data_IF_641468492543
#
_entry.id   IF_641468492543
#
_cell.length_a   1.000
_cell.length_b   1.000
_cell.length_c   1.000
_cell.angle_alpha   90.00
_cell.angle_beta   90.00
_cell.angle_gamma   90.00
#
_symmetry.space_group_name_H-M   'P 1'
#
loop_
_entity.id
_entity.type
_entity.pdbx_description
1 polymer ?
#
# COMPACT_ATOMS: atom_id res chain seq x y z
N UNK A 1 -1.75 23.89 -14.77
CA UNK A 1 -0.99 23.00 -15.94
C UNK A 1 -0.77 21.97 -15.49
N UNK A 2 -1.62 20.45 -16.57
CA UNK A 2 -1.43 19.24 -15.63
C UNK A 2 0.03 18.31 -15.85
N UNK A 3 0.56 17.65 -14.71
CA UNK A 3 1.37 16.44 -14.95
C UNK A 3 0.99 15.85 -16.63
N UNK A 4 0.22 16.31 -17.43
CA UNK A 4 -0.30 15.39 -18.45
C UNK A 4 0.61 16.03 -19.41
N UNK A 5 0.70 17.58 -19.65
CA UNK A 5 0.75 18.57 -20.59
C UNK A 5 2.29 18.86 -20.37
N UNK A 6 2.84 18.85 -18.99
CA UNK A 6 3.93 18.99 -19.02
C UNK A 6 4.99 17.81 -19.68
N UNK A 7 3.81 16.62 -19.47
CA UNK A 7 4.96 15.29 -20.16
C UNK A 7 5.24 15.00 -21.54
N UNK A 8 3.84 15.61 -22.21
CA UNK A 8 3.45 15.62 -23.62
C UNK A 8 4.82 16.48 -24.75
N UNK A 9 5.02 17.57 -23.69
CA UNK A 9 5.78 18.67 -23.99
C UNK A 9 7.27 18.13 -24.39
N UNK A 10 7.54 16.56 -23.72
CA UNK A 10 8.74 16.09 -23.65
C UNK A 10 8.87 15.21 -24.13
N UNK A 11 7.86 14.38 -24.86
CA UNK A 11 7.98 13.00 -25.33
C UNK A 11 7.91 13.55 -27.56
N UNK A 12 9.01 12.62 -27.98
CA UNK A 12 9.11 12.70 -29.29
C UNK A 12 7.90 12.25 -30.14
N UNK A 13 7.96 13.56 -31.18
CA UNK A 13 6.35 13.53 -31.48
C UNK A 13 5.68 12.14 -32.32
N UNK A 14 6.76 11.02 -32.89
CA UNK A 14 6.20 9.74 -32.90
C UNK A 14 5.93 8.94 -31.40
N UNK A 15 6.10 9.15 -30.52
CA UNK A 15 5.28 8.35 -29.37
C UNK A 15 4.35 8.95 -28.94
N UNK A 16 3.20 7.34 -29.06
CA UNK A 16 1.96 8.14 -28.49
C UNK A 16 1.66 7.29 -27.08
N UNK A 17 1.30 8.18 -26.28
CA UNK A 17 1.23 7.65 -24.92
C UNK A 17 0.30 7.34 -24.67
N UNK A 18 0.09 6.13 -23.69
CA UNK A 18 -1.45 5.97 -23.37
C UNK A 18 -1.55 6.28 -22.04
N UNK A 19 -2.08 7.31 -21.42
CA UNK A 19 -2.26 7.93 -20.08
C UNK A 19 -3.30 7.00 -19.25
N UNK A 20 -3.36 6.57 -17.85
CA UNK A 20 -3.70 6.14 -16.90
C UNK A 20 -3.68 7.36 -15.21
N UNK A 21 -5.13 6.88 -15.12
CA UNK A 21 -5.37 7.64 -13.70
C UNK A 21 -6.82 7.24 -12.61
N UNK A 22 -6.22 7.31 -11.59
CA UNK A 22 -7.20 7.15 -10.74
C UNK A 22 -8.11 8.21 -9.85
N UNK A 23 -8.14 9.05 -11.19
CA UNK A 23 -8.92 10.63 -10.84
C UNK A 23 -9.10 11.58 -11.72
N UNK A 24 -8.23 10.89 -12.76
CA UNK A 24 -8.74 11.69 -14.51
C UNK A 24 -9.57 11.11 -15.01
N UNK A 25 -10.88 11.69 -15.37
CA UNK A 25 -11.69 11.07 -16.24
C UNK A 25 -11.48 10.93 -17.84
N UNK A 26 -10.02 12.02 -17.74
CA UNK A 26 -9.93 12.48 -19.23
C UNK A 26 -9.04 11.59 -19.67
N UNK A 27 -8.44 10.90 -18.97
CA UNK A 27 -7.49 9.43 -19.19
C UNK A 27 -8.00 8.45 -20.26
N UNK A 28 -6.85 7.84 -20.92
CA UNK A 28 -7.22 6.89 -22.26
C UNK A 28 -7.70 5.90 -21.05
N UNK A 29 -7.24 5.40 -20.07
CA UNK A 29 -7.68 4.41 -19.04
C UNK A 29 -8.48 5.30 -17.53
N UNK A 30 -9.41 5.03 -17.18
CA UNK A 30 -9.45 5.42 -15.64
C UNK A 30 -9.91 4.56 -14.58
N UNK A 31 -10.01 4.68 -13.68
CA UNK A 31 -10.40 3.61 -12.58
C UNK A 31 -11.61 4.77 -11.29
N UNK A 32 -12.86 4.38 -11.85
CA UNK A 32 -13.88 4.80 -11.04
C UNK A 32 -14.37 3.92 -9.94
N UNK A 33 -15.06 4.57 -8.86
CA UNK A 33 -15.82 3.89 -7.82
C UNK A 33 -14.51 2.66 -7.27
N UNK A 34 -12.79 3.50 -6.69
CA UNK A 34 -12.38 2.53 -6.05
C UNK A 34 -12.66 2.16 -4.87
N UNK A 35 -12.52 0.75 -4.90
CA UNK A 35 -13.70 0.42 -3.15
C UNK A 35 -11.84 -0.44 -2.34
N UNK A 36 -11.78 -0.58 -1.44
CA UNK A 36 -11.21 -1.30 -0.53
C UNK A 36 -12.37 -2.98 0.13
N UNK A 37 -11.65 -4.05 -0.83
CA UNK A 37 -12.33 -4.87 -0.08
C UNK A 37 -11.58 -5.45 1.13
N UNK A 38 -12.09 -6.56 1.76
CA UNK A 38 -11.20 -7.67 2.73
C UNK A 38 -9.97 -8.11 2.32
N UNK A 39 -10.22 -8.72 1.30
CA UNK A 39 -9.08 -9.46 0.32
C UNK A 39 -8.47 -8.71 -1.14
N UNK A 40 -9.01 -7.16 -1.01
CA UNK A 40 -8.16 -6.98 -2.53
C UNK A 40 -8.62 -5.79 -2.47
N UNK A 41 -9.10 -5.42 -3.95
CA UNK A 41 -9.52 -4.25 -4.31
C UNK A 41 -10.68 -4.25 -5.81
N UNK A 42 -12.03 -3.65 -5.58
CA UNK A 42 -12.58 -3.47 -6.60
C UNK A 42 -13.11 -2.28 -7.27
N UNK A 43 -13.10 -2.19 -8.65
CA UNK A 43 -13.40 -0.23 -9.39
C UNK A 43 -13.73 -0.96 -10.79
N UNK A 44 -14.39 0.01 -10.94
CA UNK A 44 -14.81 0.26 -12.79
C UNK A 44 -13.46 0.74 -13.60
N UNK A 45 -13.22 -0.09 -14.09
CA UNK A 45 -11.91 0.54 -15.31
C UNK A 45 -13.06 0.96 -16.65
N UNK A 46 -12.43 1.94 -17.11
CA UNK A 46 -13.25 2.63 -18.13
C UNK A 46 -11.97 2.78 -19.25
N UNK A 47 -12.46 2.36 -20.12
CA UNK A 47 -11.20 2.22 -21.88
C UNK A 47 -11.76 2.83 -22.61
N UNK A 48 -11.92 4.18 -22.92
CA UNK A 48 -12.07 4.97 -24.18
C UNK A 48 -12.33 4.18 -25.72
N UNK A 49 -11.11 3.06 -25.64
CA UNK A 49 -11.13 2.33 -27.09
C UNK A 49 -11.84 0.73 -26.60
N UNK A 50 -11.75 0.35 -25.28
CA UNK A 50 -12.26 -1.35 -24.84
C UNK A 50 -13.82 -1.35 -24.33
N UNK A 51 -14.44 0.00 -23.87
CA UNK A 51 -15.54 0.32 -22.75
C UNK A 51 -14.84 0.02 -21.45
N UNK A 52 -16.02 -0.09 -20.90
CA UNK A 52 -16.15 -0.15 -19.29
C UNK A 52 -15.94 -1.77 -19.16
N UNK A 53 -15.43 -1.80 -17.64
CA UNK A 53 -14.77 -3.49 -16.64
C UNK A 53 -15.31 -2.89 -15.35
N UNK A 54 -16.07 -3.86 -14.84
CA UNK A 54 -15.62 -4.25 -13.53
C UNK A 54 -14.41 -5.00 -13.05
N UNK A 55 -14.12 -4.61 -12.30
CA UNK A 55 -12.10 -5.37 -12.02
C UNK A 55 -11.94 -5.48 -10.34
N UNK A 56 -12.02 -6.71 -10.23
CA UNK A 56 -11.34 -6.98 -8.51
C UNK A 56 -10.22 -7.71 -8.66
N UNK A 57 -8.98 -6.95 -7.99
CA UNK A 57 -7.94 -7.73 -7.69
C UNK A 57 -7.56 -8.03 -6.50
N UNK A 58 -6.79 -9.41 -6.08
CA UNK A 58 -6.29 -9.31 -4.98
C UNK A 58 -5.14 -8.99 -4.38
N UNK A 59 -5.26 -7.73 -4.45
CA UNK A 59 -3.79 -6.46 -3.90
C UNK A 59 -4.64 -5.81 -3.12
N UNK A 60 -4.39 -5.09 -2.07
CA UNK A 60 -4.56 -4.09 -1.25
C UNK A 60 -3.93 -2.77 -2.05
N UNK A 61 -5.10 -1.47 -1.39
CA UNK A 61 -5.05 -0.33 -2.12
C UNK A 61 -4.86 0.47 -3.01
N UNK A 62 -4.79 1.55 -3.19
CA UNK A 62 -5.07 2.53 -4.42
C UNK A 62 -3.66 2.31 -5.42
N UNK A 63 -2.51 1.92 -5.23
CA UNK A 63 -1.54 1.76 -5.80
C UNK A 63 -1.47 0.51 -6.38
N UNK A 64 -1.90 -0.66 -5.76
CA UNK A 64 -2.38 -1.64 -6.89
C UNK A 64 -3.31 -1.56 -7.98
N UNK A 65 -4.31 -0.23 -7.51
CA UNK A 65 -4.89 -0.04 -9.17
C UNK A 65 -4.61 0.69 -10.00
N UNK A 66 -3.71 1.76 -9.11
CA UNK A 66 -2.62 2.20 -10.48
C UNK A 66 -1.44 0.89 -11.21
N UNK A 67 -1.30 0.66 -10.65
CA UNK A 67 -0.05 -1.02 -11.34
C UNK A 67 -1.33 -2.23 -12.23
N UNK A 68 -2.68 -2.12 -11.94
CA UNK A 68 -3.36 -3.09 -12.32
C UNK A 68 -3.66 -2.40 -14.04
N UNK A 69 -3.91 -0.54 -13.71
CA UNK A 69 -4.52 0.24 -14.78
C UNK A 69 -2.89 0.09 -15.92
N UNK A 70 -1.89 -0.09 -15.57
CA UNK A 70 -0.81 0.31 -15.78
C UNK A 70 -0.55 -1.20 -16.74
N UNK A 71 -0.55 -2.11 -15.88
CA UNK A 71 -0.54 -3.63 -16.77
C UNK A 71 -1.47 -3.89 -17.75
N UNK A 72 -2.41 -3.47 -17.45
CA UNK A 72 -3.61 -3.51 -18.40
C UNK A 72 -3.53 -2.69 -20.00
N UNK A 73 -2.85 -1.60 -19.64
CA UNK A 73 -2.41 -0.42 -20.97
C UNK A 73 -1.77 -1.58 -21.32
N UNK A 74 -0.28 -1.69 -20.56
CA UNK A 74 0.46 -2.28 -21.39
C UNK A 74 0.29 -3.87 -22.64
N UNK A 75 -0.66 -4.81 -21.85
CA UNK A 75 -0.84 -5.61 -22.54
C UNK A 75 -2.34 -5.60 -23.63
N UNK A 76 -3.01 -4.49 -23.31
CA UNK A 76 -3.85 -4.54 -24.61
C UNK A 76 -2.92 -3.75 -25.79
N UNK A 77 -2.65 -2.76 -25.13
CA UNK A 77 -1.27 -2.37 -26.21
C UNK A 77 -0.47 -3.33 -27.29
N UNK A 78 0.16 -4.88 -26.68
CA UNK A 78 0.31 -5.28 -27.17
C UNK A 78 -0.57 -6.64 -27.71
N UNK A 79 -1.68 -6.14 -28.19
CA UNK A 79 -2.80 -6.69 -28.49
C UNK A 79 -3.38 -7.48 -27.92
N UNK A 80 -3.51 -7.65 -26.79
CA UNK A 80 -3.86 -8.64 -25.74
C UNK A 80 -5.52 -8.28 -25.83
N UNK A 81 -6.24 -9.42 -25.97
CA UNK A 81 -7.70 -9.10 -25.23
C UNK A 81 -8.01 -8.38 -24.25
N UNK A 82 -8.72 -7.20 -24.14
CA UNK A 82 -9.05 -6.26 -22.74
C UNK A 82 -9.54 -7.49 -21.87
N UNK A 83 -10.78 -8.52 -22.12
CA UNK A 83 -11.45 -9.49 -21.16
C UNK A 83 -10.77 -10.23 -20.78
N UNK A 84 -9.76 -10.76 -21.40
CA UNK A 84 -8.43 -11.64 -20.84
C UNK A 84 -7.38 -11.13 -19.52
N UNK A 85 -6.80 -9.74 -20.42
CA UNK A 85 -6.65 -8.74 -19.24
C UNK A 85 -7.05 -9.05 -18.05
N UNK A 86 -8.57 -8.59 -17.98
CA UNK A 86 -9.21 -8.61 -16.47
C UNK A 86 -8.89 -9.80 -15.92
N UNK A 87 -9.13 -11.14 -16.77
CA UNK A 87 -9.53 -12.48 -16.09
C UNK A 87 -7.88 -12.44 -14.95
N UNK A 88 -7.02 -12.14 -15.86
CA UNK A 88 -5.60 -12.23 -15.49
C UNK A 88 -5.63 -11.29 -14.42
N UNK A 89 -5.58 -9.85 -14.28
CA UNK A 89 -5.75 -9.12 -13.10
C UNK A 89 -6.20 -9.95 -11.72
N UNK A 90 -7.40 -10.53 -12.34
CA UNK A 90 -8.54 -10.60 -11.22
C UNK A 90 -7.93 -12.19 -10.25
N UNK A 91 -7.16 -12.98 -11.62
CA UNK A 91 -6.12 -14.32 -10.82
C UNK A 91 -4.81 -14.12 -10.58
N UNK A 92 -4.59 -12.93 -10.48
CA UNK A 92 -3.24 -12.24 -10.06
C UNK A 92 -3.22 -13.33 -8.73
N UNK A 93 -1.96 -14.20 -8.31
CA UNK A 93 -1.32 -14.15 -6.99
C UNK A 93 -0.21 -12.97 -6.49
N UNK A 94 -0.07 -13.39 -5.42
CA UNK A 94 0.77 -12.09 -4.94
C UNK A 94 2.15 -13.13 -4.70
N UNK A 95 3.22 -12.72 -4.66
CA UNK A 95 4.70 -13.39 -4.67
C UNK A 95 5.27 -13.24 -3.92
N UNK A 96 6.12 -14.01 -2.85
CA UNK A 96 6.87 -13.07 -1.51
C UNK A 96 5.48 -12.92 -0.44
N UNK A 97 6.47 -11.71 0.67
CA UNK A 97 5.52 -11.32 1.54
C UNK A 97 5.21 -10.13 1.75
N UNK A 98 4.50 -9.95 0.71
CA UNK A 98 3.59 -8.76 0.19
C UNK A 98 2.08 -8.45 0.37
N UNK A 99 1.59 -7.76 1.65
CA UNK A 99 0.30 -7.45 1.83
C UNK A 99 -0.17 -9.22 1.69
N UNK A 100 0.32 -9.89 2.20
CA UNK A 100 -0.09 -11.47 2.64
C UNK A 100 -1.21 -11.13 3.73
N UNK A 101 -2.62 -11.41 4.03
CA UNK A 101 -3.62 -11.62 4.64
C UNK A 101 -3.80 -12.75 5.18
N UNK A 102 -3.51 -13.10 6.62
CA UNK A 102 -3.81 -14.06 7.22
C UNK A 102 -4.76 -13.93 8.61
N UNK A 103 -5.79 -14.99 9.28
CA UNK A 103 -6.62 -14.68 9.70
C UNK A 103 -5.84 -15.30 10.86
N UNK A 104 -5.52 -15.09 11.96
CA UNK A 104 -5.17 -15.99 13.26
C UNK A 104 -5.84 -15.62 14.66
N UNK A 105 -6.55 -16.70 14.61
CA UNK A 105 -7.77 -16.47 16.20
C UNK A 105 -8.69 -15.39 16.14
N UNK A 106 -9.30 -15.12 15.03
CA UNK A 106 -9.94 -13.46 14.66
C UNK A 106 -9.32 -12.54 14.53
N UNK A 107 -7.82 -12.19 14.69
CA UNK A 107 -7.03 -11.16 14.58
C UNK A 107 -6.97 -11.34 12.78
N UNK A 108 -7.09 -10.28 12.36
CA UNK A 108 -6.15 -10.18 10.87
C UNK A 108 -5.01 -9.46 10.51
N UNK A 109 -3.79 -10.32 10.45
CA UNK A 109 -2.60 -9.74 9.79
C UNK A 109 -2.29 -9.54 9.05
N UNK A 110 -1.98 -8.38 8.30
CA UNK A 110 -1.27 -8.09 7.22
C UNK A 110 0.12 -7.75 7.08
N UNK A 111 0.61 -8.91 6.47
CA UNK A 111 1.77 -9.08 6.34
C UNK A 111 2.66 -8.29 5.21
N UNK A 112 3.50 -7.50 5.35
CA UNK A 112 3.77 -6.80 4.31
C UNK A 112 5.63 -6.49 4.18
N UNK A 113 6.50 -7.75 4.32
CA UNK A 113 7.06 -7.63 4.29
C UNK A 113 9.17 -7.80 3.88
N UNK A 114 8.08 -7.55 2.53
CA UNK A 114 8.99 -7.80 1.06
C UNK A 114 10.52 -7.03 1.42
N UNK A 115 9.49 -5.71 1.65
CA UNK A 115 10.68 -4.16 1.91
C UNK A 115 10.34 -3.19 2.05
N UNK A 116 10.74 -1.83 2.54
CA UNK A 116 10.08 -0.95 3.34
C UNK A 116 11.10 0.00 2.94
N UNK A 117 10.14 1.25 2.04
CA UNK A 117 10.86 2.51 1.70
C UNK A 117 9.88 3.65 2.08
N UNK A 118 10.18 5.04 2.16
CA UNK A 118 8.96 6.10 2.31
C UNK A 118 7.65 5.90 2.02
N UNK A 119 7.38 5.43 0.49
CA UNK A 119 6.39 5.66 -0.14
C UNK A 119 5.66 4.29 0.04
N UNK A 120 6.56 3.35 -0.45
CA UNK A 120 5.63 2.27 0.39
C UNK A 120 4.89 2.00 1.67
N UNK A 121 5.68 2.57 3.02
CA UNK A 121 5.41 2.99 4.06
C UNK A 121 4.17 3.69 3.80
N UNK A 122 4.15 4.93 3.67
CA UNK A 122 2.78 5.88 3.30
C UNK A 122 1.45 4.90 2.61
N UNK A 123 2.11 3.97 1.58
CA UNK A 123 1.02 3.43 0.66
C UNK A 123 0.13 2.60 1.70
N UNK A 124 0.91 1.91 2.74
CA UNK A 124 0.43 0.92 3.85
C UNK A 124 -0.15 0.90 4.52
N UNK A 125 0.24 2.54 5.54
CA UNK A 125 -0.48 2.99 6.26
C UNK A 125 -1.47 3.82 5.52
N UNK A 126 -2.17 4.42 4.70
CA UNK A 126 -2.89 4.88 3.94
C UNK A 126 -3.73 3.81 3.34
N UNK A 127 -3.74 2.67 3.56
CA UNK A 127 -4.25 1.42 2.65
C UNK A 127 -4.80 0.73 4.04
N UNK A 128 -4.24 0.67 5.53
CA UNK A 128 -4.44 0.35 6.70
C UNK A 128 -5.48 1.01 7.78
N UNK A 129 -5.32 2.49 7.54
CA UNK A 129 -6.53 3.85 7.69
C UNK A 129 -8.04 2.92 7.14
N UNK A 130 -8.10 2.70 6.04
CA UNK A 130 -9.35 2.03 5.16
C UNK A 130 -9.83 0.83 5.83
N UNK A 131 -8.82 -0.03 6.53
CA UNK A 131 -9.01 -1.37 6.48
C UNK A 131 -10.25 -1.61 7.42
N UNK A 132 -11.10 -2.05 6.89
CA UNK A 132 -12.30 -2.66 8.58
C UNK A 132 -11.76 -3.38 9.90
N UNK A 133 -11.80 -3.19 10.86
CA UNK A 133 -11.19 -3.30 11.98
C UNK A 133 -11.96 -2.79 12.98
N UNK A 134 -11.85 -3.35 14.38
CA UNK A 134 -12.15 -2.98 15.55
C UNK A 134 -10.85 -1.98 16.31
N UNK A 135 -9.75 -2.61 16.12
CA UNK A 135 -8.39 -2.03 16.55
C UNK A 135 -7.45 -2.06 16.03
N UNK A 136 -6.57 -0.66 15.28
CA UNK A 136 -5.72 -0.92 14.35
C UNK A 136 -4.44 -0.81 14.80
N UNK A 137 -3.74 -2.02 14.79
CA UNK A 137 -2.00 -2.12 16.08
C UNK A 137 -1.24 -2.42 14.28
N UNK A 138 -0.22 -1.38 14.19
CA UNK A 138 0.78 -1.37 13.11
C UNK A 138 2.18 -1.96 14.23
N UNK A 139 2.91 -2.96 13.91
CA UNK A 139 4.35 -3.09 13.96
C UNK A 139 5.43 -2.77 12.87
N UNK A 140 6.23 -1.78 12.85
CA UNK A 140 6.75 -1.21 11.99
C UNK A 140 8.26 -1.28 12.45
N UNK A 141 9.26 -1.72 11.17
CA UNK A 141 10.39 -1.65 11.36
C UNK A 141 11.11 -0.64 10.47
N UNK A 142 12.48 -0.88 10.68
CA UNK A 142 13.38 0.18 9.66
C UNK A 142 13.27 -0.48 8.47
N UNK A 143 13.51 1.36 8.00
CA UNK A 143 13.55 1.45 6.20
C UNK A 143 14.99 1.64 5.98
N UNK A 144 15.56 0.32 5.65
CA UNK A 144 17.08 0.52 5.28
C UNK A 144 17.49 0.79 4.01
N UNK A 145 18.34 1.17 3.77
CA UNK A 145 19.06 1.68 2.64
C UNK A 145 19.10 3.07 2.18
N UNK A 146 18.66 3.74 3.36
CA UNK A 146 18.39 5.15 3.19
C UNK A 146 19.27 5.84 3.48
N UNK A 147 20.17 5.83 3.37
CA UNK A 147 21.32 6.95 3.98
C UNK A 147 21.17 7.99 4.71
N UNK A 148 21.28 9.09 4.31
CA UNK A 148 21.38 10.59 5.36
C UNK A 148 19.65 10.79 5.04
N UNK A 149 18.77 10.33 4.16
CA UNK A 149 17.42 10.31 4.06
C UNK A 149 16.86 9.63 5.73
N UNK A 150 17.77 9.00 5.99
CA UNK A 150 17.04 7.44 6.93
C UNK A 150 16.03 7.94 8.48
N UNK A 151 17.07 9.66 8.57
CA UNK A 151 16.30 10.24 9.54
C UNK A 151 15.05 10.74 9.62
N UNK A 152 14.86 11.50 8.21
CA UNK A 152 13.91 12.47 8.04
C UNK A 152 12.95 11.66 7.18
N UNK A 153 13.16 10.64 6.80
CA UNK A 153 11.74 9.50 6.11
C UNK A 153 11.57 8.90 7.95
N UNK A 154 12.07 8.25 8.81
CA UNK A 154 11.59 7.99 10.08
C UNK A 154 10.48 8.83 10.86
N UNK A 155 11.18 10.31 10.94
CA UNK A 155 10.30 11.06 11.29
C UNK A 155 9.31 11.12 10.74
N UNK A 156 9.03 11.53 9.27
CA UNK A 156 7.69 10.79 8.37
C UNK A 156 6.68 10.04 8.81
N UNK A 157 7.40 8.73 8.80
CA UNK A 157 6.88 8.03 9.03
C UNK A 157 6.20 7.79 10.42
N UNK A 158 6.37 9.16 11.32
CA UNK A 158 6.05 8.52 12.53
C UNK A 158 4.73 9.69 12.46
N UNK A 159 4.89 10.80 11.82
CA UNK A 159 3.63 11.76 11.25
C UNK A 159 2.50 11.01 10.57
N UNK A 160 3.04 10.10 9.82
CA UNK A 160 2.04 9.66 8.73
C UNK A 160 1.15 8.17 10.10
N UNK A 161 1.90 7.37 11.00
CA UNK A 161 1.14 6.38 11.65
C UNK A 161 0.10 7.48 12.73
N UNK A 162 0.46 8.43 12.86
CA UNK A 162 -0.29 9.59 14.05
C UNK A 162 -1.29 9.86 13.22
N UNK A 163 -1.50 9.66 11.78
CA UNK A 163 -2.79 10.06 11.12
C UNK A 163 -3.40 8.81 10.35
N UNK A 164 -2.80 7.89 10.83
CA UNK A 164 -3.25 6.56 10.29
C UNK A 164 -4.19 5.87 11.21
N UNK A 165 -5.18 6.73 12.42
CA UNK A 165 -6.16 5.85 13.38
C UNK A 165 -5.34 4.69 14.02
N UNK A 166 -4.21 4.87 14.23
CA UNK A 166 -3.77 3.41 14.98
C UNK A 166 -4.11 3.52 16.65
N UNK A 167 -4.32 2.29 16.87
CA UNK A 167 -4.94 2.27 18.53
C UNK A 167 -3.09 1.71 19.40
N UNK A 168 -2.61 1.25 18.38
CA UNK A 168 -1.15 0.94 18.77
C UNK A 168 0.02 0.79 18.20
N UNK A 169 1.02 2.05 18.07
CA UNK A 169 2.00 1.46 17.10
C UNK A 169 3.13 0.85 17.94
N UNK A 170 3.88 -0.37 17.58
CA UNK A 170 4.95 -1.04 17.85
C UNK A 170 6.45 -0.82 17.03
N UNK A 171 7.47 -0.03 17.22
CA UNK A 171 8.28 -0.57 16.34
C UNK A 171 9.52 -1.25 16.87
N UNK A 172 10.04 -1.50 15.99
CA UNK A 172 11.60 -2.44 16.33
C UNK A 172 12.13 -1.80 15.22
N UNK A 173 13.92 -1.91 15.55
CA UNK A 173 14.81 -1.34 14.90
C UNK A 173 15.37 0.08 15.75
N UNK A 174 17.06 0.26 14.94
CA UNK A 174 17.62 1.59 15.90
C UNK A 174 17.11 2.78 15.07
N UNK A 175 16.49 2.81 14.26
CA UNK A 175 16.06 4.17 13.27
C UNK A 175 14.10 4.11 13.87
N UNK A 176 13.47 3.22 13.59
CA UNK A 176 12.27 3.16 13.74
C UNK A 176 11.76 3.18 15.11
N UNK A 177 12.80 3.62 16.36
CA UNK A 177 12.98 4.03 17.63
C UNK A 177 12.56 5.76 17.03
N UNK A 178 12.61 6.25 16.17
CA UNK A 178 12.70 7.85 15.49
C UNK A 178 10.76 7.89 15.65
N UNK A 179 10.71 7.02 14.50
CA UNK A 179 9.11 6.81 14.31
C UNK A 179 8.35 6.72 15.53
N UNK A 180 8.64 6.28 16.57
CA UNK A 180 7.88 6.12 17.58
C UNK A 180 7.57 7.04 18.47
N UNK A 181 9.03 7.61 18.54
CA UNK A 181 9.24 8.98 19.23
C UNK A 181 8.23 10.43 18.70
N UNK A 182 8.23 10.57 17.61
CA UNK A 182 7.85 11.50 16.43
C UNK A 182 5.85 11.06 16.75
N UNK A 183 5.51 9.42 16.58
CA UNK A 183 3.96 9.36 17.07
C UNK A 183 3.59 9.41 18.53
N UNK A 184 4.33 9.17 19.36
CA UNK A 184 4.17 9.67 20.53
C UNK A 184 3.95 10.82 21.06
N UNK A 185 4.88 11.62 20.45
CA UNK A 185 4.43 13.05 20.71
C UNK A 185 3.03 13.60 19.91
N UNK A 186 2.77 12.95 19.13
CA UNK A 186 0.90 13.32 18.49
C UNK A 186 0.01 12.43 18.95
N UNK A 187 0.12 11.83 20.13
CA UNK A 187 -0.59 11.11 21.13
C UNK A 187 -0.93 9.92 20.61
N UNK A 188 -0.59 9.02 19.83
CA UNK A 188 -0.44 7.99 19.51
C UNK A 188 0.53 6.89 20.55
N UNK A 189 -0.26 5.93 21.07
CA UNK A 189 0.56 4.92 21.97
C UNK A 189 1.37 3.96 21.58
N UNK A 190 2.92 4.65 21.89
CA UNK A 190 3.68 3.41 21.11
C UNK A 190 4.68 2.98 22.24
N UNK A 191 5.10 1.84 21.32
CA UNK A 191 6.33 1.25 22.22
C UNK A 191 7.14 0.74 20.96
N UNK A 192 8.46 0.94 22.03
CA UNK A 192 9.38 0.35 21.07
C UNK A 192 10.14 -0.85 21.58
N UNK A 193 10.91 -1.56 20.99
CA UNK A 193 11.06 -3.03 21.33
C UNK A 193 12.46 -3.61 20.52
N UNK A 194 13.56 -3.65 21.52
CA UNK A 194 14.84 -3.74 21.33
C UNK A 194 15.26 -5.13 20.77
N UNK A 195 14.32 -5.91 20.32
CA UNK A 195 14.38 -7.42 19.39
C UNK A 195 12.67 -7.76 19.05
N UNK A 196 13.08 -8.68 17.88
CA UNK A 196 11.57 -8.85 17.33
C UNK A 196 10.94 -9.53 17.96
N UNK A 197 11.63 -10.76 18.68
CA UNK A 197 10.56 -11.31 19.59
C UNK A 197 9.84 -10.63 21.15
N UNK A 198 10.63 -9.69 21.50
CA UNK A 198 9.61 -8.50 22.40
C UNK A 198 8.93 -8.16 21.47
N UNK A 199 8.70 -7.32 20.46
CA UNK A 199 8.46 -6.28 19.84
C UNK A 199 6.75 -7.55 19.35
N UNK A 200 7.21 -8.71 18.48
CA UNK A 200 6.23 -9.69 18.60
C UNK A 200 5.28 -10.06 20.25
N UNK A 201 6.17 -10.35 21.03
CA UNK A 201 5.35 -10.24 22.79
C UNK A 201 4.48 -9.44 23.42
N UNK A 202 5.38 -7.98 22.71
CA UNK A 202 4.26 -7.28 23.38
C UNK A 202 3.09 -6.68 22.33
N UNK A 203 2.87 -7.18 21.13
CA UNK A 203 1.57 -7.26 20.16
C UNK A 203 0.77 -8.23 20.34
N UNK A 204 1.01 -9.37 20.74
CA UNK A 204 0.61 -10.70 21.42
C UNK A 204 -0.52 -10.23 22.23
N UNK A 205 0.30 -9.74 23.37
CA UNK A 205 -0.57 -9.23 24.70
C UNK A 205 -1.83 -8.52 24.39
N UNK A 206 -1.52 -7.64 23.80
CA UNK A 206 -2.64 -6.48 23.33
C UNK A 206 -3.29 -6.60 22.28
N UNK A 207 -3.41 -7.86 21.54
CA UNK A 207 -4.55 -8.16 20.62
C UNK A 207 -5.57 -8.57 20.84
N UNK A 208 -6.68 -8.61 20.22
CA UNK A 208 -8.04 -9.45 20.17
C UNK A 208 -8.52 -10.02 19.19
N UNK A 209 -9.54 -10.63 19.32
CA UNK A 209 -10.54 -11.11 17.82
C UNK A 209 -11.47 -9.71 17.29
N UNK A 210 -11.08 -9.57 16.04
CA UNK A 210 -11.62 -8.25 15.39
C UNK A 210 -10.58 -7.25 15.29
N UNK A 211 -9.39 -6.98 16.11
CA UNK A 211 -8.32 -6.32 15.40
C UNK A 211 -7.66 -6.44 13.99
N UNK A 212 -6.93 -5.33 13.83
CA UNK A 212 -5.82 -5.80 12.59
C UNK A 212 -4.68 -5.22 12.83
N UNK A 213 -3.50 -6.02 12.45
CA UNK A 213 -1.94 -5.75 13.01
C UNK A 213 -1.52 -5.64 11.01
N UNK A 214 -0.89 -4.74 11.22
CA UNK A 214 -0.26 -4.59 9.83
C UNK A 214 1.50 -4.58 10.45
N UNK A 215 2.05 -5.45 10.10
CA UNK A 215 3.44 -6.14 10.24
C UNK A 215 4.37 -5.29 8.77
N UNK A 216 4.98 -4.43 8.82
CA UNK A 216 6.14 -3.96 8.20
C UNK A 216 7.50 -3.48 7.90
N UNK A 217 8.43 -4.24 7.64
CA UNK A 217 9.83 -3.62 7.70
C UNK A 217 10.77 -3.89 6.78
N UNK A 218 12.19 -3.64 6.50
CA UNK A 218 12.96 -3.95 5.35
C UNK A 218 13.30 -5.48 5.39
N UNK A 219 13.62 -6.12 3.99
CA UNK A 219 13.92 -7.14 4.42
C UNK A 219 14.84 -8.01 4.74
N UNK A 220 16.06 -6.89 5.54
CA UNK A 220 16.62 -7.40 6.60
C UNK A 220 16.78 -7.36 8.31
N UNK A 221 15.23 -7.37 8.01
CA UNK A 221 14.84 -6.70 9.65
C UNK A 221 14.77 -8.33 10.41
#
# INVERSE_FOLDING_TARGET
>A
MCIRDKRKAVLPAHVRPVWFSLSDENADVCALSIRQETDGMSFVLEDQEHGTFVVNIPAMGRHNVANALAAYCAATRLGCDAKRVIRGLSNFEQTGRRQKVVDSEGVTVIEDCYNANPDSMKAALAMFKDFPCKRRFALLGDMLELGELSREAHEELGRLAAESGLYCLITYGEQAKRTAVVAAAKGVKTLHADSYREAADALLSRVQPGDAVLVKASHGM
#
